data_IF_431862790037
#
_entry.id   IF_431862790037
#
_cell.length_a   1.000
_cell.length_b   1.000
_cell.length_c   1.000
_cell.angle_alpha   90.00
_cell.angle_beta   90.00
_cell.angle_gamma   90.00
#
_symmetry.space_group_name_H-M   'P 1'
#
loop_
_entity.id
_entity.type
_entity.pdbx_description
1 polymer ?
#
# COMPACT_ATOMS: atom_id res chain seq x y z
N UNK A 1 22.00 10.49 -10.03
CA UNK A 1 20.31 10.72 -9.89
C UNK A 1 20.32 10.09 -8.54
N UNK A 2 18.94 10.59 -8.05
CA UNK A 2 18.34 9.97 -6.86
C UNK A 2 18.21 8.30 -6.52
N UNK A 3 18.75 7.51 -6.16
CA UNK A 3 18.43 6.14 -6.26
C UNK A 3 17.17 5.49 -5.36
N UNK A 4 16.94 6.51 -4.98
CA UNK A 4 15.34 6.37 -3.90
C UNK A 4 14.55 5.07 -4.53
N UNK A 5 14.24 4.50 -4.01
CA UNK A 5 13.03 2.79 -4.98
C UNK A 5 11.71 3.67 -3.65
N UNK A 6 10.87 3.50 -4.28
CA UNK A 6 9.41 3.41 -3.81
C UNK A 6 8.98 1.70 -3.55
N UNK A 7 8.83 1.48 -2.30
CA UNK A 7 7.94 -0.11 -2.22
C UNK A 7 6.23 0.49 -1.62
N UNK A 8 5.72 0.68 -2.61
CA UNK A 8 4.25 0.57 -2.49
C UNK A 8 3.89 -0.50 -1.50
N UNK A 9 2.89 -0.40 -0.65
CA UNK A 9 2.19 -1.06 0.07
C UNK A 9 0.70 -0.61 0.55
N UNK A 10 -0.03 -1.89 0.88
CA UNK A 10 -1.44 -1.84 0.94
C UNK A 10 -1.82 -2.85 1.67
N UNK A 11 -2.69 -2.96 2.94
CA UNK A 11 -3.40 -4.37 3.54
C UNK A 11 -5.02 -4.31 4.13
N UNK A 12 -5.36 -5.11 3.43
CA UNK A 12 -6.54 -5.37 3.64
C UNK A 12 -6.87 -5.87 5.44
N UNK A 13 -7.73 -5.61 6.02
CA UNK A 13 -7.71 -6.14 7.27
C UNK A 13 -9.52 -5.99 8.31
N UNK A 14 -9.40 -6.60 9.14
CA UNK A 14 -10.60 -7.01 9.61
C UNK A 14 -11.30 -5.77 10.51
N UNK A 15 -10.60 -4.75 10.60
CA UNK A 15 -10.39 -3.30 11.41
C UNK A 15 -9.55 -2.37 11.35
N UNK A 16 -9.32 -1.83 12.60
CA UNK A 16 -8.67 -0.48 12.11
C UNK A 16 -7.70 -0.74 13.22
N UNK A 17 -7.63 -1.78 14.57
CA UNK A 17 -6.75 -1.90 15.57
C UNK A 17 -6.05 -2.99 15.18
N UNK A 18 -4.63 -3.05 14.99
CA UNK A 18 -3.59 -4.62 14.88
C UNK A 18 -3.76 -5.40 16.00
N UNK A 19 -4.38 -4.65 17.50
CA UNK A 19 -4.09 -5.72 18.10
C UNK A 19 -5.09 -6.32 18.48
N UNK A 20 -6.24 -5.71 17.94
CA UNK A 20 -7.73 -6.66 17.87
C UNK A 20 -7.79 -6.99 16.77
N UNK A 21 -7.24 -7.54 15.62
CA UNK A 21 -7.72 -7.52 13.88
C UNK A 21 -6.64 -8.45 13.37
N UNK A 22 -6.81 -9.36 12.86
CA UNK A 22 -5.99 -9.10 11.43
C UNK A 22 -5.93 -9.17 10.22
N UNK A 23 -4.70 -9.40 9.35
CA UNK A 23 -4.40 -9.12 8.17
C UNK A 23 -4.97 -9.75 7.31
N UNK A 24 -6.49 -9.66 6.13
CA UNK A 24 -6.73 -10.27 5.41
C UNK A 24 -6.16 -10.55 3.81
N UNK A 25 -5.30 -9.45 3.20
CA UNK A 25 -4.30 -9.48 2.13
C UNK A 25 -3.36 -8.17 2.35
N UNK A 26 -2.40 -8.72 1.75
CA UNK A 26 -0.94 -7.78 1.38
C UNK A 26 -1.06 -7.70 0.06
N UNK A 27 -0.89 -6.16 -0.51
CA UNK A 27 -0.39 -5.76 -1.37
C UNK A 27 0.56 -5.38 -1.55
N UNK A 28 2.00 -5.71 -2.60
CA UNK A 28 3.23 -4.31 -2.54
C UNK A 28 4.09 -4.45 -4.13
N UNK A 29 4.29 -3.51 -4.48
CA UNK A 29 4.67 -3.24 -5.62
C UNK A 29 6.15 -2.29 -5.68
N UNK A 30 7.07 -2.24 -6.28
CA UNK A 30 7.97 -1.65 -6.68
C UNK A 30 8.41 -0.58 -7.91
N UNK A 31 8.85 0.43 -7.31
CA UNK A 31 8.87 1.51 -8.02
C UNK A 31 10.05 2.22 -7.97
N UNK A 32 10.42 3.07 -9.08
CA UNK A 32 11.68 4.14 -9.07
C UNK A 32 11.30 5.12 -8.49
N UNK A 33 11.78 6.80 -8.28
CA UNK A 33 11.38 7.77 -8.40
C UNK A 33 11.25 8.31 -8.95
N UNK A 34 10.50 7.98 -10.22
CA UNK A 34 9.54 8.49 -11.42
C UNK A 34 8.08 7.63 -11.27
N UNK A 35 7.99 7.01 -10.55
CA UNK A 35 6.83 6.27 -10.49
C UNK A 35 6.78 4.72 -11.52
N UNK A 36 8.19 4.56 -12.46
CA UNK A 36 8.28 3.34 -12.89
C UNK A 36 8.07 1.91 -12.51
N UNK A 37 7.15 1.52 -12.85
CA UNK A 37 7.04 0.03 -12.07
C UNK A 37 8.37 -0.77 -12.55
N UNK A 38 8.56 -1.32 -11.47
CA UNK A 38 10.43 -2.58 -11.83
C UNK A 38 9.90 -4.15 -11.92
N UNK A 39 8.35 -4.21 -11.61
CA UNK A 39 8.31 -5.90 -11.51
C UNK A 39 6.53 -5.70 -11.43
N UNK A 40 6.05 -7.05 -11.84
CA UNK A 40 4.50 -7.55 -11.91
C UNK A 40 3.72 -7.11 -10.07
N UNK A 41 4.65 -6.59 -9.43
CA UNK A 41 4.37 -6.81 -7.89
C UNK A 41 3.93 -7.95 -7.41
N UNK A 42 3.77 -8.27 -5.85
CA UNK A 42 3.24 -8.95 -5.31
C UNK A 42 2.09 -8.90 -4.48
N UNK A 43 0.82 -9.78 -4.70
CA UNK A 43 -0.35 -9.72 -3.76
C UNK A 43 -0.37 -11.22 -2.66
N UNK A 44 -1.06 -11.27 -1.78
CA UNK A 44 -1.65 -12.74 -1.49
C UNK A 44 -2.53 -12.83 -0.13
N UNK A 45 -3.82 -12.99 -0.51
CA UNK A 45 -4.75 -13.39 0.65
C UNK A 45 -3.98 -13.46 2.17
N UNK A 46 -4.23 -13.44 3.14
CA UNK A 46 -3.84 -14.45 4.13
C UNK A 46 -5.18 -15.23 5.13
N UNK A 47 -4.75 -16.37 5.39
CA UNK A 47 -5.47 -17.50 5.63
C UNK A 47 -6.40 -16.71 6.91
N UNK A 48 -7.48 -16.80 6.99
CA UNK A 48 -8.59 -15.94 8.27
C UNK A 48 -9.84 -17.14 8.26
N UNK A 49 -10.68 -17.03 9.20
CA UNK A 49 -11.34 -17.79 9.34
C UNK A 49 -12.69 -17.80 10.67
N UNK A 50 -11.90 -16.60 10.84
CA UNK A 50 -12.50 -15.56 12.08
C UNK A 50 -13.78 -15.00 11.76
N UNK A 51 -14.44 -14.28 13.15
CA UNK A 51 -15.47 -13.87 13.05
C UNK A 51 -15.39 -12.10 12.19
N UNK A 52 -15.92 -11.64 11.47
CA UNK A 52 -15.69 -10.30 10.88
C UNK A 52 -16.97 -9.40 11.46
N UNK A 53 -16.79 -8.20 11.53
CA UNK A 53 -18.33 -7.42 11.68
C UNK A 53 -18.61 -7.52 10.39
N UNK A 54 -20.41 -6.64 10.20
CA UNK A 54 -21.08 -6.37 9.04
C UNK A 54 -20.79 -5.24 8.42
N UNK A 55 -19.86 -3.91 9.05
CA UNK A 55 -18.90 -3.26 7.90
C UNK A 55 -17.66 -4.32 6.83
N UNK A 56 -16.89 -5.10 7.68
CA UNK A 56 -16.21 -5.67 6.60
C UNK A 56 -16.37 -6.83 6.48
N UNK A 57 -17.91 -7.32 6.30
CA UNK A 57 -18.49 -8.04 5.52
C UNK A 57 -19.25 -7.63 3.73
N UNK A 58 -19.49 -6.61 4.22
CA UNK A 58 -20.11 -5.70 2.84
C UNK A 58 -18.90 -5.25 2.00
N UNK A 59 -17.82 -4.81 2.86
CA UNK A 59 -16.57 -4.27 1.96
C UNK A 59 -15.89 -5.64 1.36
N UNK A 60 -15.86 -6.95 1.94
CA UNK A 60 -14.65 -7.38 1.44
C UNK A 60 -15.48 -9.33 0.99
N UNK A 61 -17.05 -9.17 1.57
CA UNK A 61 -17.82 -10.27 0.99
C UNK A 61 -18.00 -10.36 -0.30
N UNK A 62 -18.04 -9.24 -1.13
CA UNK A 62 -18.74 -9.07 -2.77
C UNK A 62 -17.29 -9.34 -3.82
N UNK A 63 -16.07 -8.32 -3.15
CA UNK A 63 -14.90 -8.69 -4.07
C UNK A 63 -14.44 -9.78 -3.67
N UNK A 64 -14.99 -10.85 -2.73
CA UNK A 64 -14.36 -12.43 -3.01
C UNK A 64 -12.63 -12.47 -2.24
N UNK A 65 -12.95 -11.66 -1.48
CA UNK A 65 -11.17 -11.37 -0.46
C UNK A 65 -11.62 -12.39 0.79
N UNK A 66 -12.97 -12.52 1.33
CA UNK A 66 -12.96 -13.14 2.65
C UNK A 66 -13.39 -14.12 2.48
N UNK A 67 -13.52 -14.91 1.00
CA UNK A 67 -14.09 -16.08 0.32
C UNK A 67 -12.17 -16.94 -0.36
N UNK A 68 -11.58 -15.80 -0.69
CA UNK A 68 -9.91 -15.68 -0.91
C UNK A 68 -9.76 -16.67 0.36
N UNK A 69 -9.27 -16.14 1.48
CA UNK A 69 -9.12 -16.18 3.08
C UNK A 69 -9.86 -17.18 3.78
N UNK A 70 -10.83 -18.00 3.25
CA UNK A 70 -11.12 -19.03 4.06
C UNK A 70 -11.01 -20.23 3.18
N UNK A 71 -10.14 -20.15 2.10
CA UNK A 71 -9.73 -21.26 1.22
C UNK A 71 -8.55 -22.33 2.50
N UNK A 72 -8.60 -23.55 1.83
CA UNK A 72 -7.21 -24.40 2.00
C UNK A 72 -5.91 -23.95 2.20
N UNK A 73 -5.80 -23.27 0.68
CA UNK A 73 -4.52 -23.42 0.53
C UNK A 73 -4.20 -21.64 0.46
N UNK A 74 -5.25 -20.92 0.88
CA UNK A 74 -4.37 -19.98 1.27
C UNK A 74 -2.91 -19.72 2.47
N UNK A 75 -2.71 -18.69 2.27
CA UNK A 75 -1.19 -19.14 3.28
C UNK A 75 -1.21 -18.48 4.62
N UNK A 76 -0.72 -19.03 5.26
CA UNK A 76 -0.81 -18.74 6.99
C UNK A 76 -0.64 -17.59 6.60
N UNK A 77 -0.84 -16.61 8.24
CA UNK A 77 0.31 -15.56 8.74
C UNK A 77 1.22 -15.43 8.56
N UNK A 78 2.06 -16.36 9.29
CA UNK A 78 3.71 -16.98 8.84
C UNK A 78 4.26 -16.94 7.39
N UNK A 79 3.37 -17.66 6.55
CA UNK A 79 3.80 -17.69 5.49
C UNK A 79 3.33 -16.70 4.44
N UNK A 80 2.86 -16.26 4.49
CA UNK A 80 2.04 -14.59 4.27
C UNK A 80 3.37 -13.68 4.36
N UNK A 81 3.91 -13.53 5.55
CA UNK A 81 5.05 -12.37 6.12
C UNK A 81 6.13 -13.20 5.38
N UNK A 82 6.53 -14.54 5.62
CA UNK A 82 7.66 -15.23 4.70
C UNK A 82 7.58 -14.41 3.31
N UNK A 83 6.55 -15.11 2.58
CA UNK A 83 6.66 -14.45 1.25
C UNK A 83 6.94 -12.62 0.74
N UNK A 84 6.13 -12.42 1.64
CA UNK A 84 5.96 -10.80 1.72
C UNK A 84 7.82 -10.36 2.11
N UNK A 85 8.48 -10.58 3.14
CA UNK A 85 10.17 -10.68 3.36
C UNK A 85 10.97 -10.92 2.37
N UNK A 86 10.40 -11.74 1.68
CA UNK A 86 11.24 -12.84 0.51
C UNK A 86 10.78 -11.44 -0.66
N UNK A 87 10.02 -11.18 -0.91
CA UNK A 87 9.33 -9.79 -2.23
C UNK A 87 10.47 -8.60 -1.81
N UNK A 88 10.10 -8.48 -0.58
CA UNK A 88 11.02 -6.72 0.26
C UNK A 88 12.40 -6.67 -0.06
N UNK A 89 13.17 -8.13 0.33
CA UNK A 89 14.99 -8.21 0.05
C UNK A 89 15.10 -8.38 -1.15
N UNK A 90 14.01 -8.87 -2.34
CA UNK A 90 14.44 -9.00 -3.35
C UNK A 90 15.57 -7.74 -4.11
N UNK A 91 14.75 -6.52 -3.85
CA UNK A 91 15.20 -5.33 -4.26
C UNK A 91 16.26 -4.44 -3.08
N UNK A 92 16.32 -4.84 -1.74
CA UNK A 92 17.15 -4.20 -0.99
C UNK A 92 18.44 -4.24 -1.37
N UNK A 93 19.26 -3.39 -1.69
CA UNK A 93 20.53 -3.14 -1.77
C UNK A 93 21.35 -2.83 -1.13
N UNK A 94 22.52 -2.87 -0.78
CA UNK A 94 23.63 -1.72 0.34
C UNK A 94 23.79 -0.40 -0.73
N UNK A 95 22.73 0.53 0.77
CA UNK A 95 22.77 2.00 0.56
C UNK A 95 21.98 2.50 -0.37
N UNK A 96 21.33 1.50 -1.25
CA UNK A 96 19.93 1.54 -1.84
C UNK A 96 18.90 2.78 -0.79
N UNK A 97 18.32 3.96 -0.80
CA UNK A 97 16.86 4.82 -0.08
C UNK A 97 15.92 4.05 -0.45
N UNK A 98 15.12 3.15 0.61
CA UNK A 98 13.83 2.44 0.43
C UNK A 98 12.92 3.37 0.62
N UNK A 99 11.52 3.72 0.55
CA UNK A 99 10.71 4.39 1.07
C UNK A 99 9.51 3.46 1.03
N UNK A 100 8.74 3.12 2.01
CA UNK A 100 7.43 3.03 1.93
C UNK A 100 6.27 3.89 1.26
N UNK A 101 5.73 3.59 0.36
CA UNK A 101 4.85 4.54 -0.31
C UNK A 101 3.67 4.06 -0.03
N UNK A 102 2.39 4.56 -0.24
CA UNK A 102 0.99 4.51 -0.26
C UNK A 102 0.05 5.34 0.11
N UNK A 103 -1.11 5.51 -0.05
CA UNK A 103 -2.39 6.19 0.76
C UNK A 103 -2.36 6.13 2.35
N UNK A 104 -2.60 6.86 2.97
CA UNK A 104 -2.56 6.21 4.96
C UNK A 104 -1.52 5.47 5.05
N UNK A 105 -0.48 5.47 4.31
CA UNK A 105 0.48 4.29 4.68
C UNK A 105 1.48 4.29 6.03
N UNK A 106 1.36 5.11 6.91
CA UNK A 106 1.35 4.11 7.99
C UNK A 106 0.19 3.15 8.63
N UNK A 107 -0.53 3.33 8.43
CA UNK A 107 -1.60 2.28 8.57
C UNK A 107 -0.89 0.96 8.43
N UNK A 108 -0.42 0.44 6.82
CA UNK A 108 -0.35 -0.82 7.00
C UNK A 108 0.99 -0.92 7.54
N UNK A 109 2.04 -0.10 7.53
CA UNK A 109 3.27 -0.18 8.39
C UNK A 109 2.63 -0.85 9.88
N UNK A 110 1.78 -0.16 10.72
CA UNK A 110 1.46 -0.31 11.83
C UNK A 110 0.90 -1.91 11.96
N UNK A 111 0.35 -2.48 10.86
CA UNK A 111 -0.28 -3.48 10.80
C UNK A 111 0.70 -4.55 10.76
N UNK A 112 1.43 -4.09 10.00
CA UNK A 112 3.01 -5.17 9.39
C UNK A 112 3.65 -5.14 10.07
N UNK A 113 3.92 -4.09 11.01
CA UNK A 113 4.63 -4.15 12.19
C UNK A 113 4.46 -5.06 13.54
N UNK A 114 3.18 -4.75 13.80
CA UNK A 114 2.47 -5.49 14.70
C UNK A 114 2.12 -6.65 14.55
N UNK A 115 1.76 -7.20 13.93
CA UNK A 115 1.35 -9.14 13.20
C UNK A 115 2.25 -9.56 12.39
N UNK A 116 3.32 -8.75 11.69
CA UNK A 116 3.90 -9.53 10.90
C UNK A 116 5.51 -9.06 10.83
N UNK A 117 6.36 -8.66 11.74
CA UNK A 117 7.17 -8.03 12.33
C UNK A 117 8.63 -8.52 11.40
N UNK A 118 9.08 -7.16 11.29
CA UNK A 118 10.57 -7.71 9.96
C UNK A 118 10.16 -7.98 8.23
N UNK A 119 8.77 -7.40 7.59
CA UNK A 119 8.46 -7.75 6.47
C UNK A 119 9.04 -6.28 6.28
N UNK A 120 9.22 -4.92 6.61
CA UNK A 120 10.12 -3.86 6.21
C UNK A 120 10.84 -3.46 6.41
N UNK A 121 11.70 -4.68 7.17
CA UNK A 121 12.98 -4.30 7.57
C UNK A 121 14.00 -3.93 6.51
N UNK A 122 14.96 -2.59 6.87
CA UNK A 122 15.87 -2.11 6.15
C UNK A 122 14.80 -1.14 4.96
N UNK A 123 13.66 -0.88 5.20
CA UNK A 123 12.79 0.48 4.56
C UNK A 123 13.15 1.64 5.13
N UNK A 124 13.33 2.35 4.65
CA UNK A 124 13.54 3.67 5.72
C UNK A 124 12.24 4.35 6.63
N UNK A 125 12.65 4.94 7.82
CA UNK A 125 11.35 5.17 8.50
C UNK A 125 10.48 6.64 8.39
N UNK A 126 10.80 7.53 6.94
CA UNK A 126 9.88 8.19 6.15
C UNK A 126 9.34 7.18 5.04
N UNK A 127 7.93 7.85 4.74
CA UNK A 127 7.26 7.54 3.77
C UNK A 127 7.00 8.33 2.87
N UNK A 128 6.49 8.52 1.33
CA UNK A 128 5.54 8.71 0.59
C UNK A 128 4.08 8.53 0.55
N UNK A 129 3.14 9.22 1.87
CA UNK A 129 2.55 9.36 1.53
C UNK A 129 1.50 10.30 0.79
N UNK A 130 0.40 9.60 -0.02
CA UNK A 130 -0.54 9.91 -1.03
C UNK A 130 -1.45 10.65 -0.54
N UNK A 131 -2.03 10.19 0.81
CA UNK A 131 -2.87 11.01 1.15
C UNK A 131 -2.52 12.19 1.80
N UNK A 132 -1.49 12.52 2.45
CA UNK A 132 -0.61 13.81 2.77
C UNK A 132 -0.62 14.37 1.41
N UNK A 133 -0.22 14.60 0.05
CA UNK A 133 -0.62 14.93 -1.19
C UNK A 133 -2.14 15.18 -1.25
N UNK A 134 -2.85 14.79 -1.35
CA UNK A 134 -4.46 14.54 -1.48
C UNK A 134 -4.72 16.04 -0.75
N UNK A 135 -4.29 15.79 0.75
CA UNK A 135 -4.25 16.79 1.68
C UNK A 135 -4.08 18.02 1.55
N UNK A 136 -2.98 18.11 1.44
CA UNK A 136 -2.12 19.25 0.70
C UNK A 136 -2.76 19.93 -0.11
N UNK A 137 -3.21 19.32 -1.10
CA UNK A 137 -3.68 19.81 -2.56
C UNK A 137 -4.95 20.70 -2.25
N UNK A 138 -5.52 19.53 -1.77
CA UNK A 138 -7.14 20.24 -0.89
C UNK A 138 -7.12 21.86 -0.08
N UNK A 139 -6.08 21.37 0.63
CA UNK A 139 -6.26 23.00 1.11
C UNK A 139 -5.06 23.66 0.34
N UNK A 140 -4.37 24.03 -0.39
CA UNK A 140 -3.23 24.76 -1.14
C UNK A 140 -3.58 24.59 -2.73
N UNK A 141 -3.90 23.85 -3.31
CA UNK A 141 -4.02 24.27 -5.09
C UNK A 141 -5.69 23.15 -4.70
N UNK A 142 -6.69 23.82 -4.59
CA UNK A 142 -8.30 23.17 -4.67
C UNK A 142 -8.61 23.01 -6.17
N UNK A 143 -7.75 23.61 -7.18
CA UNK A 143 -8.46 23.60 -8.73
C UNK A 143 -7.58 22.39 -9.03
N UNK A 144 -6.42 22.26 -8.37
CA UNK A 144 -5.44 20.42 -8.70
C UNK A 144 -6.57 19.64 -8.32
N UNK A 145 -7.00 19.83 -6.72
CA UNK A 145 -7.90 18.45 -6.22
C UNK A 145 -8.83 18.24 -6.91
N UNK A 146 -9.50 19.19 -7.31
CA UNK A 146 -10.49 19.15 -7.84
C UNK A 146 -10.26 18.21 -9.44
N UNK A 147 -9.11 18.11 -9.83
CA UNK A 147 -9.02 17.31 -11.16
C UNK A 147 -8.14 16.75 -11.03
N UNK A 148 -8.45 15.73 -9.85
CA UNK A 148 -7.46 14.31 -9.50
C UNK A 148 -8.29 13.29 -10.15
N UNK A 149 -7.08 12.25 -10.61
CA UNK A 149 -8.41 11.24 -10.80
C UNK A 149 -9.14 10.72 -9.90
N UNK A 150 -10.36 10.00 -10.08
CA UNK A 150 -11.58 9.13 -9.45
C UNK A 150 -10.91 8.19 -8.75
N UNK A 151 -11.37 7.83 -7.53
CA UNK A 151 -10.96 5.85 -7.02
C UNK A 151 -11.37 5.43 -7.74
N UNK A 152 -10.71 3.99 -8.38
CA UNK A 152 -11.73 3.15 -8.68
C UNK A 152 -11.85 1.85 -8.13
N UNK A 153 -11.13 1.87 -6.42
CA UNK A 153 -10.57 0.37 -5.57
C UNK A 153 -12.20 -0.31 -5.69
N UNK A 154 -12.11 -1.23 -5.58
CA UNK A 154 -13.01 -2.58 -5.11
C UNK A 154 -12.46 -3.01 -3.48
N UNK A 155 -11.80 -2.44 -3.25
CA UNK A 155 -10.92 -3.35 -1.44
C UNK A 155 -10.27 -4.22 -1.55
N UNK A 156 -9.48 -4.18 -3.11
CA UNK A 156 -8.48 -5.63 -2.83
C UNK A 156 -6.90 -4.58 -2.86
N UNK A 157 -5.97 -4.83 -2.29
CA UNK A 157 -4.44 -4.38 -2.35
C UNK A 157 -4.61 -4.12 -4.04
N UNK A 158 -4.67 -5.08 -5.23
CA UNK A 158 -4.15 -4.41 -6.45
C UNK A 158 -4.70 -3.54 -7.09
N UNK A 159 -5.97 -2.98 -6.80
CA UNK A 159 -6.86 -2.16 -7.06
C UNK A 159 -6.47 -1.05 -6.52
N UNK A 160 -6.36 -0.82 -5.03
CA UNK A 160 -5.96 0.15 -4.18
C UNK A 160 -4.49 0.05 -4.49
N UNK A 161 -3.22 -0.46 -4.93
CA UNK A 161 -2.19 -0.24 -5.30
C UNK A 161 -1.63 1.18 -6.61
N UNK A 162 -3.00 0.32 -7.27
CA UNK A 162 -3.03 1.05 -9.03
C UNK A 162 -3.72 2.50 -8.88
N UNK A 163 -4.50 2.66 -7.94
CA UNK A 163 -5.61 3.87 -7.64
C UNK A 163 -3.97 4.53 -7.09
N UNK A 164 -4.01 4.60 -5.89
CA UNK A 164 -2.41 5.62 -5.43
C UNK A 164 -1.43 5.64 -6.09
N UNK A 165 -0.92 4.48 -6.89
CA UNK A 165 0.06 5.01 -8.39
C UNK A 165 -0.25 5.91 -9.12
N UNK A 166 -1.70 6.24 -9.58
CA UNK A 166 -2.14 6.89 -10.60
C UNK A 166 -2.51 8.29 -10.03
N UNK A 167 -3.02 8.33 -8.56
CA UNK A 167 -3.05 9.41 -7.74
C UNK A 167 -1.20 10.43 -7.74
N UNK A 168 -0.47 9.44 -7.41
CA UNK A 168 0.65 10.22 -7.04
C UNK A 168 1.24 10.46 -8.35
N UNK A 169 0.70 9.71 -9.41
CA UNK A 169 1.72 10.12 -10.83
C UNK A 169 1.13 11.42 -11.16
N UNK A 170 -0.58 11.81 -10.85
CA UNK A 170 -1.00 13.06 -11.34
C UNK A 170 -0.49 14.30 -10.35
N UNK A 171 -0.19 13.89 -8.42
CA UNK A 171 0.45 14.93 -7.81
C UNK A 171 2.13 15.34 -8.28
N UNK A 172 2.65 14.36 -8.82
CA UNK A 172 4.04 14.13 -9.28
C UNK A 172 4.35 15.32 -10.59
N UNK A 173 3.44 15.31 -11.42
CA UNK A 173 3.11 15.54 -12.91
C UNK A 173 2.52 17.44 -12.63
N UNK A 174 1.09 17.67 -11.88
CA UNK A 174 1.27 19.08 -10.67
C UNK A 174 2.65 19.44 -10.31
N UNK A 175 3.73 18.62 -9.79
CA UNK A 175 4.63 19.64 -9.37
C UNK A 175 5.55 20.13 -10.21
N UNK A 176 5.40 19.11 -11.30
CA UNK A 176 6.45 19.48 -12.24
C UNK A 176 6.04 20.42 -13.03
N UNK A 177 4.87 20.76 -13.44
CA UNK A 177 3.99 22.22 -14.06
C UNK A 177 3.93 23.57 -13.26
N UNK A 178 4.37 23.28 -12.09
CA UNK A 178 4.80 24.47 -11.41
C UNK A 178 6.10 25.11 -11.25
N UNK A 179 6.41 26.07 -12.53
CA UNK A 179 7.61 26.51 -12.10
C UNK A 179 7.73 27.74 -11.28
N UNK A 180 8.32 27.61 -10.19
CA UNK A 180 8.73 27.93 -9.23
C UNK A 180 9.12 29.71 -10.01
N UNK A 181 8.18 30.56 -10.09
CA UNK A 181 8.72 31.99 -10.35
C UNK A 181 9.15 32.85 -9.04
N UNK A 182 10.12 32.78 -8.31
CA UNK A 182 11.20 33.27 -7.31
C UNK A 182 10.71 34.95 -7.48
#
# INVERSE_FOLDING_TARGET
MDDTLLLWVDVETTGLDPSHGAILEIGMRWTDARLDRLDGGFSTPVAYAGPVDGFIERMHGPNGLLAACARPDAPTPDEAARLARAYVASRLSDGARVLAAGASVRFDRDWLDALMPGVLEGVHHRSLDVSALDEAARMWAPLTWAARPERTTDHRVDSCLDDELRLAAYYRDAFRGVAYVG
#
